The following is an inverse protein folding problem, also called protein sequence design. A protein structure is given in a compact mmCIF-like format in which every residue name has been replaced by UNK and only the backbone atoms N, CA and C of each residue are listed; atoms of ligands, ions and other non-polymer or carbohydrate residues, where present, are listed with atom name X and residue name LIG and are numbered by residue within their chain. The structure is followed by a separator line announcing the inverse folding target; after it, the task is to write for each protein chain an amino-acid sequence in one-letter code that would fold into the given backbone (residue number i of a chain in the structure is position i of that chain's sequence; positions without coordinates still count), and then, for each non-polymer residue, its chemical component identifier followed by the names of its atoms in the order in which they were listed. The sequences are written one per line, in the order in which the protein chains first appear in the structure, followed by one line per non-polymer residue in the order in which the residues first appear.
data_IF_842471477370
#
_entry.id   IF_842471477370
#
_cell.length_a   1.000
_cell.length_b   1.000
_cell.length_c   1.000
_cell.angle_alpha   90.00
_cell.angle_beta   90.00
_cell.angle_gamma   90.00
#
_symmetry.space_group_name_H-M   'P 1'
#
loop_
_entity.id
_entity.type
_entity.pdbx_description
1 polymer ?
#
# COMPACT_ATOMS: atom_id res chain seq x y z
N UNK A 1 5.77 -18.63 10.52
CA UNK A 1 5.95 -17.79 10.42
C UNK A 1 7.36 -17.12 9.55
N UNK A 2 7.65 -16.45 8.29
CA UNK A 2 8.80 -16.38 8.22
C UNK A 2 9.33 -15.26 8.49
N UNK A 3 10.40 -14.87 9.57
CA UNK A 3 11.17 -13.93 9.99
C UNK A 3 12.01 -13.44 8.95
N UNK A 4 12.09 -11.91 8.53
CA UNK A 4 13.83 -11.58 8.05
C UNK A 4 13.81 -10.24 8.93
N UNK A 5 15.00 -10.35 9.22
CA UNK A 5 16.00 -9.10 9.67
C UNK A 5 16.67 -8.31 8.58
N UNK A 6 15.84 -6.93 9.19
CA UNK A 6 16.75 -5.98 7.65
C UNK A 6 16.84 -5.10 8.44
N UNK A 7 17.96 -4.52 8.37
CA UNK A 7 19.15 -3.17 7.93
C UNK A 7 18.60 -2.13 8.26
N UNK A 8 18.62 -1.02 8.93
CA UNK A 8 17.93 0.12 8.53
C UNK A 8 19.31 1.24 7.90
N UNK A 9 19.08 1.58 7.00
CA UNK A 9 20.00 2.42 6.55
C UNK A 9 20.49 3.86 7.21
N UNK A 10 21.05 4.76 6.68
CA UNK A 10 22.14 5.97 7.29
C UNK A 10 21.17 6.95 7.72
N UNK A 11 20.24 6.79 7.13
CA UNK A 11 18.45 8.20 6.96
C UNK A 11 17.75 7.29 7.46
N UNK A 12 17.38 6.00 8.39
CA UNK A 12 16.28 5.71 8.94
C UNK A 12 15.47 5.04 8.24
N UNK A 13 16.16 4.70 6.71
CA UNK A 13 15.27 4.05 5.61
C UNK A 13 15.19 2.40 6.00
N UNK A 14 14.47 1.75 5.68
CA UNK A 14 14.33 0.51 5.51
C UNK A 14 13.60 0.21 3.99
N UNK A 15 14.62 -1.18 3.57
CA UNK A 15 13.64 -1.78 2.38
C UNK A 15 12.79 -2.35 2.23
N UNK A 16 11.52 -2.29 1.92
CA UNK A 16 10.34 -3.57 2.26
C UNK A 16 10.70 -4.52 0.92
N UNK A 17 10.85 -5.78 1.25
CA UNK A 17 10.53 -6.73 -0.03
C UNK A 17 9.53 -6.77 -0.76
N UNK A 18 9.63 -7.39 -1.55
CA UNK A 18 8.80 -7.46 -2.64
C UNK A 18 7.38 -8.08 -2.22
N UNK A 19 7.26 -8.99 -1.91
CA UNK A 19 6.12 -9.61 -1.11
C UNK A 19 5.17 -8.63 -0.65
N UNK A 20 6.28 -7.85 0.81
CA UNK A 20 5.11 -7.00 0.82
C UNK A 20 4.83 -5.25 0.25
N UNK A 21 5.90 -5.35 -0.58
CA UNK A 21 5.79 -4.19 -1.16
C UNK A 21 4.20 -4.63 -2.34
N UNK A 22 4.22 -5.19 -2.82
CA UNK A 22 2.90 -5.79 -3.37
C UNK A 22 1.73 -6.50 -2.88
N UNK A 23 1.88 -6.52 -1.44
CA UNK A 23 0.83 -6.21 -0.50
C UNK A 23 -0.03 -4.67 -0.46
N UNK A 24 1.47 -3.91 -0.24
CA UNK A 24 0.89 -2.71 -0.06
C UNK A 24 0.00 -1.59 -1.03
N UNK A 25 0.31 -1.73 -2.36
CA UNK A 25 0.23 -1.15 -3.78
C UNK A 25 0.22 0.15 -3.38
N UNK A 26 0.14 0.39 -2.53
CA UNK A 26 0.87 1.74 -2.66
C UNK A 26 2.06 2.61 -1.90
N UNK A 27 2.47 3.77 -2.82
CA UNK A 27 3.81 4.59 -2.16
C UNK A 27 3.75 5.25 -0.89
N UNK A 28 2.51 5.62 -0.36
CA UNK A 28 2.25 6.22 1.09
C UNK A 28 2.10 5.39 1.97
N UNK A 29 2.71 5.66 3.05
CA UNK A 29 2.40 4.98 4.44
C UNK A 29 2.16 5.23 5.70
N UNK A 30 1.34 4.95 6.11
CA UNK A 30 1.37 5.55 7.81
C UNK A 30 2.35 4.33 8.99
N UNK A 31 2.90 5.45 9.64
CA UNK A 31 3.75 4.88 10.61
C UNK A 31 3.12 5.05 12.21
N UNK A 32 2.17 3.93 12.60
CA UNK A 32 1.69 4.09 14.14
C UNK A 32 2.43 3.31 15.35
N UNK A 33 2.56 4.01 16.31
CA UNK A 33 3.05 2.86 17.60
C UNK A 33 2.52 2.19 18.47
N UNK A 34 1.99 1.33 18.30
CA UNK A 34 1.09 0.51 18.84
C UNK A 34 1.33 0.20 20.44
N UNK A 35 2.79 0.07 20.78
CA UNK A 35 3.26 -0.08 21.98
C UNK A 35 4.57 0.77 21.96
N UNK A 36 5.77 0.65 22.77
CA UNK A 36 6.75 1.72 23.58
C UNK A 36 7.57 0.72 22.77
N UNK A 37 7.48 -0.55 22.20
CA UNK A 37 8.31 -1.27 21.34
C UNK A 37 7.82 -1.42 20.15
N UNK A 38 7.04 -1.72 19.53
CA UNK A 38 5.98 -1.77 18.29
C UNK A 38 5.59 -1.18 17.59
N UNK A 39 6.34 -0.63 15.91
CA UNK A 39 5.73 0.02 15.16
C UNK A 39 4.97 -0.74 14.18
N UNK A 40 3.43 -0.31 13.64
CA UNK A 40 2.39 -0.91 12.63
C UNK A 40 3.14 -0.14 11.40
N UNK A 41 2.86 -0.45 9.72
CA UNK A 41 3.28 0.17 8.84
C UNK A 41 2.09 0.04 8.16
N UNK A 42 0.90 0.84 7.69
CA UNK A 42 -0.16 0.43 6.78
C UNK A 42 -0.33 1.36 5.70
N UNK A 43 -0.59 0.89 4.56
CA UNK A 43 -0.18 1.48 3.15
C UNK A 43 -1.42 2.36 3.61
N UNK A 44 -0.92 3.81 3.03
CA UNK A 44 -2.48 4.52 2.97
C UNK A 44 -3.24 4.07 1.71
N UNK A 45 -4.24 4.21 1.51
CA UNK A 45 -5.39 3.66 0.46
C UNK A 45 -5.62 5.12 -0.35
N UNK A 46 -5.44 4.50 -1.87
CA UNK A 46 -5.31 5.04 -2.85
C UNK A 46 -7.17 5.93 -2.94
N UNK A 47 -7.35 6.68 -2.66
CA UNK A 47 -8.88 6.57 -3.26
C UNK A 47 -8.93 6.89 -4.48
N UNK A 48 -8.36 7.15 -5.10
CA UNK A 48 -8.56 7.70 -6.55
C UNK A 48 -8.15 6.08 -7.30
N UNK A 49 -7.18 5.53 -6.96
CA UNK A 49 -6.94 3.88 -7.38
C UNK A 49 -8.42 2.97 -6.86
N UNK A 50 -9.09 3.36 -5.76
CA UNK A 50 -10.15 2.80 -5.81
C UNK A 50 -11.24 2.72 -6.60
N UNK A 51 -11.49 3.94 -7.12
CA UNK A 51 -12.73 4.48 -8.37
C UNK A 51 -12.02 4.45 -9.83
N UNK A 52 -10.95 4.02 -9.93
CA UNK A 52 -10.63 3.33 -11.31
C UNK A 52 -11.31 1.64 -11.41
N UNK A 53 -11.26 1.28 -10.11
CA UNK A 53 -11.85 -0.63 -9.89
C UNK A 53 -13.17 -0.29 -10.94
N UNK A 54 -13.71 0.75 -10.16
CA UNK A 54 -15.41 1.14 -10.43
C UNK A 54 -15.47 1.14 -11.75
N UNK A 55 -14.55 1.95 -12.42
CA UNK A 55 -14.62 3.08 -13.58
C UNK A 55 -14.50 2.17 -14.97
N UNK A 56 -13.53 1.09 -14.81
CA UNK A 56 -13.85 -0.40 -15.33
C UNK A 56 -14.91 -1.07 -16.29
N UNK A 57 -15.91 -0.96 -14.96
CA UNK A 57 -17.13 -1.30 -15.52
C UNK A 57 -18.11 -1.13 -16.07
N UNK A 58 -18.01 0.08 -16.85
CA UNK A 58 -19.41 0.80 -17.65
C UNK A 58 -19.13 0.65 -19.31
N UNK A 59 -19.04 0.17 -19.42
CA UNK A 59 -19.14 0.19 -21.06
C UNK A 59 -20.78 -0.01 -22.04
N UNK A 60 -21.15 1.37 -21.41
CA UNK A 60 -22.40 1.70 -21.73
C UNK A 60 -22.64 2.25 -23.51
N UNK A 61 -22.40 1.61 -24.07
CA UNK A 61 -22.67 2.12 -24.97
C UNK A 61 -23.90 2.74 -25.53
N UNK A 62 -24.13 3.91 -25.09
CA UNK A 62 -25.16 4.96 -25.37
C UNK A 62 -24.73 5.25 -27.13
N UNK A 63 -25.63 3.98 -27.56
CA UNK A 63 -26.00 4.71 -28.77
C UNK A 63 -27.49 5.39 -28.75
N UNK A 64 -27.15 6.65 -29.27
CA UNK A 64 -28.33 7.78 -29.64
C UNK A 64 -28.74 6.76 -30.74
N UNK A 65 -29.71 6.98 -29.93
CA UNK A 65 -31.21 7.14 -31.41
C UNK A 65 -31.69 8.21 -31.71
#
# INVERSE_FOLDING_TARGET
MASQTLFIGPRGQITLPKKIRNLFKSDAVVLELVDNEHVMISPVPDVGGAIFNYAKKNRFNFRRS
#
